data_IF_526546946865
#
_entry.id   IF_526546946865
#
_cell.length_a   1.000
_cell.length_b   1.000
_cell.length_c   1.000
_cell.angle_alpha   90.00
_cell.angle_beta   90.00
_cell.angle_gamma   90.00
#
_symmetry.space_group_name_H-M   'P 1'
#
loop_
_entity.id
_entity.type
_entity.pdbx_description
1 polymer ?
#
# COMPACT_ATOMS: atom_id res chain seq x y z
N UNK A 1 28.06 58.59 -28.27
CA UNK A 1 27.93 58.41 -26.81
C UNK A 1 26.59 57.70 -26.80
N UNK A 2 26.59 56.09 -26.62
CA UNK A 2 25.68 55.25 -26.58
C UNK A 2 24.77 55.44 -25.68
N UNK A 3 23.72 55.12 -25.53
CA UNK A 3 22.55 54.79 -24.25
C UNK A 3 21.96 53.82 -24.52
N UNK A 4 21.99 52.94 -24.19
CA UNK A 4 21.69 51.59 -23.84
C UNK A 4 20.41 51.67 -23.36
N UNK A 5 19.11 50.75 -23.69
CA UNK A 5 17.72 51.04 -22.65
C UNK A 5 18.18 49.89 -21.64
N UNK A 6 17.54 50.80 -20.24
CA UNK A 6 17.22 49.85 -19.59
C UNK A 6 16.11 48.82 -19.23
N UNK A 7 16.34 47.63 -19.24
CA UNK A 7 15.78 46.27 -18.90
C UNK A 7 14.75 46.62 -17.59
N UNK A 8 13.65 46.79 -18.03
CA UNK A 8 12.45 47.02 -16.52
C UNK A 8 12.43 45.15 -16.06
N UNK A 9 12.43 45.25 -14.58
CA UNK A 9 12.21 43.74 -13.88
C UNK A 9 11.29 43.14 -14.86
N UNK A 10 11.57 41.81 -14.90
CA UNK A 10 11.37 40.89 -15.24
C UNK A 10 10.35 40.35 -14.12
N UNK A 11 8.61 40.38 -14.32
CA UNK A 11 7.41 39.94 -12.95
C UNK A 11 7.48 38.65 -13.86
N UNK A 12 8.41 37.47 -12.80
CA UNK A 12 8.18 36.48 -12.83
C UNK A 12 7.27 35.37 -12.32
N UNK A 13 6.24 34.90 -13.52
CA UNK A 13 5.55 33.61 -13.21
C UNK A 13 4.91 32.99 -11.87
N UNK A 14 4.01 34.28 -10.77
CA UNK A 14 3.21 33.64 -9.79
C UNK A 14 2.01 32.88 -10.73
N UNK A 15 1.20 33.05 -11.49
CA UNK A 15 0.15 32.58 -12.22
C UNK A 15 0.68 31.36 -12.61
N UNK A 16 1.89 30.46 -12.94
CA UNK A 16 1.44 29.52 -13.56
C UNK A 16 2.13 28.47 -12.81
N UNK A 17 2.23 29.02 -11.53
CA UNK A 17 2.78 27.69 -10.37
C UNK A 17 0.97 27.00 -9.71
N UNK A 18 0.08 28.17 -9.89
CA UNK A 18 -0.76 28.04 -9.31
C UNK A 18 -1.75 26.87 -10.12
N UNK A 19 -1.87 27.21 -11.36
CA UNK A 19 -2.86 26.36 -12.82
C UNK A 19 -1.99 24.85 -12.16
N UNK A 20 -0.83 24.46 -12.20
CA UNK A 20 0.16 23.25 -12.01
C UNK A 20 -0.45 22.85 -10.82
N UNK A 21 -0.15 23.53 -9.91
CA UNK A 21 -0.48 22.71 -8.52
C UNK A 21 -1.88 22.08 -8.84
N UNK A 22 -3.37 22.93 -9.10
CA UNK A 22 -4.59 22.61 -8.82
C UNK A 22 -4.51 21.74 -10.12
N UNK A 23 -4.03 21.47 -11.27
CA UNK A 23 -3.90 20.07 -11.93
C UNK A 23 -3.30 19.47 -11.20
N UNK A 24 -2.33 19.31 -10.56
CA UNK A 24 -2.16 17.58 -9.98
C UNK A 24 -3.12 17.72 -8.75
N UNK A 25 -3.52 18.24 -8.25
CA UNK A 25 -4.50 18.01 -6.80
C UNK A 25 -5.68 17.31 -7.79
N UNK A 26 -5.93 18.24 -8.73
CA UNK A 26 -7.29 17.25 -9.20
C UNK A 26 -7.28 15.29 -9.73
N UNK A 27 -5.73 15.70 -10.52
CA UNK A 27 -5.49 14.43 -11.01
C UNK A 27 -5.68 12.85 -9.74
N UNK A 28 -4.64 13.46 -8.54
CA UNK A 28 -4.86 12.62 -7.56
C UNK A 28 -6.38 12.57 -7.07
N UNK A 29 -6.92 13.44 -6.91
CA UNK A 29 -8.63 13.95 -6.18
C UNK A 29 -9.27 12.55 -7.10
N UNK A 30 -8.92 12.68 -8.24
CA UNK A 30 -9.73 11.75 -9.48
C UNK A 30 -9.09 10.82 -9.00
N UNK A 31 -8.05 10.30 -8.99
CA UNK A 31 -7.54 9.05 -8.69
C UNK A 31 -8.34 8.33 -7.57
N UNK A 32 -8.14 8.86 -6.63
CA UNK A 32 -8.70 8.53 -5.35
C UNK A 32 -10.13 8.15 -5.00
N UNK A 33 -11.24 9.11 -5.76
CA UNK A 33 -12.07 8.28 -6.10
C UNK A 33 -12.36 7.55 -6.98
N UNK A 34 -11.50 7.75 -8.17
CA UNK A 34 -11.79 6.10 -9.27
C UNK A 34 -11.29 5.01 -8.61
N UNK A 35 -10.35 5.08 -7.70
CA UNK A 35 -9.64 3.78 -6.89
C UNK A 35 -10.67 3.30 -6.01
N UNK A 36 -11.46 3.59 -5.58
CA UNK A 36 -12.44 3.52 -4.13
C UNK A 36 -14.22 3.24 -4.83
N UNK A 37 -14.55 3.71 -5.70
CA UNK A 37 -15.54 3.58 -6.78
C UNK A 37 -15.38 2.28 -7.43
N UNK A 38 -14.31 2.24 -8.56
CA UNK A 38 -14.44 1.20 -9.04
C UNK A 38 -14.40 0.06 -8.82
N UNK A 39 -15.61 -1.03 -9.13
CA UNK A 39 -15.27 -2.48 -8.43
C UNK A 39 -14.87 -3.51 -10.05
N UNK A 40 -14.36 -4.26 -9.26
CA UNK A 40 -13.84 -5.43 -10.57
C UNK A 40 -14.95 -6.36 -11.13
N UNK A 41 -14.97 -6.44 -12.22
CA UNK A 41 -15.65 -7.50 -12.88
C UNK A 41 -15.79 -9.14 -12.42
N UNK A 42 -16.16 -9.77 -12.90
CA UNK A 42 -16.05 -10.79 -12.41
C UNK A 42 -14.68 -12.12 -12.73
N UNK A 43 -14.01 -11.50 -13.89
CA UNK A 43 -12.78 -11.73 -14.59
C UNK A 43 -11.45 -11.17 -13.43
N UNK A 44 -12.14 -9.81 -13.38
CA UNK A 44 -10.76 -9.41 -12.37
C UNK A 44 -10.86 -10.03 -10.85
N UNK A 45 -12.12 -10.18 -10.45
CA UNK A 45 -12.05 -11.08 -9.08
C UNK A 45 -11.39 -12.54 -9.28
N UNK A 46 -11.90 -13.31 -10.34
CA UNK A 46 -11.14 -14.07 -10.29
C UNK A 46 -9.57 -14.34 -10.58
N UNK A 47 -8.94 -13.12 -11.35
CA UNK A 47 -7.74 -13.42 -11.10
C UNK A 47 -7.11 -13.07 -9.61
N UNK A 48 -7.87 -11.84 -8.94
CA UNK A 48 -7.43 -11.16 -7.71
C UNK A 48 -7.38 -12.87 -6.96
N UNK A 49 -8.40 -13.71 -6.86
CA UNK A 49 -8.51 -14.79 -6.07
C UNK A 49 -7.45 -16.09 -6.36
N UNK A 50 -7.22 -15.81 -7.81
CA UNK A 50 -5.94 -16.56 -8.10
C UNK A 50 -4.33 -16.30 -7.41
N UNK A 51 -4.35 -15.03 -7.79
CA UNK A 51 -3.27 -14.00 -7.05
C UNK A 51 -3.15 -14.13 -5.77
N UNK A 52 -4.58 -14.18 -4.50
CA UNK A 52 -4.63 -14.52 -3.31
C UNK A 52 -4.25 -15.53 -2.60
N UNK A 53 -4.38 -16.76 -3.66
CA UNK A 53 -4.12 -18.43 -3.34
C UNK A 53 -2.35 -17.97 -3.85
N UNK A 54 -1.95 -17.70 -4.36
CA UNK A 54 -0.58 -17.92 -4.78
C UNK A 54 0.49 -17.41 -3.96
N UNK A 55 -0.44 -15.85 -3.31
CA UNK A 55 0.48 -15.14 -2.45
C UNK A 55 0.50 -15.96 -0.95
N UNK A 56 -0.88 -16.21 -0.72
CA UNK A 56 -0.92 -16.94 0.44
C UNK A 56 -0.27 -18.01 0.77
N UNK A 57 0.27 -19.29 -0.85
CA UNK A 57 0.50 -20.26 -0.61
C UNK A 57 2.11 -20.03 -0.45
N UNK A 58 2.50 -18.42 -0.69
CA UNK A 58 4.37 -18.31 -0.49
C UNK A 58 4.62 -17.69 0.99
N UNK A 59 3.47 -16.91 1.01
CA UNK A 59 3.44 -16.71 2.51
C UNK A 59 3.25 -17.77 3.54
N UNK A 60 2.67 -18.99 3.39
CA UNK A 60 2.37 -19.74 4.17
C UNK A 60 3.49 -20.86 4.32
N UNK A 61 4.17 -20.90 3.38
CA UNK A 61 5.40 -21.55 3.07
C UNK A 61 6.68 -21.04 3.43
N UNK A 62 6.53 -19.84 3.60
CA UNK A 62 8.00 -18.65 4.13
C UNK A 62 7.55 -18.81 5.96
N UNK A 63 6.74 -18.77 5.70
CA UNK A 63 5.77 -18.30 7.60
C UNK A 63 6.26 -19.74 8.18
N UNK A 64 5.61 -20.64 8.20
CA UNK A 64 6.04 -22.30 8.75
C UNK A 64 7.27 -22.49 8.96
N UNK A 65 8.25 -22.39 7.77
CA UNK A 65 9.51 -22.69 7.43
C UNK A 65 10.25 -22.07 8.37
N UNK A 66 10.74 -20.50 8.71
CA UNK A 66 10.90 -20.02 9.35
C UNK A 66 10.54 -19.51 10.78
N UNK A 67 9.00 -20.26 11.12
CA UNK A 67 8.38 -19.98 12.38
C UNK A 67 8.12 -18.76 12.76
N UNK A 68 8.17 -17.90 11.95
CA UNK A 68 7.07 -16.52 12.12
C UNK A 68 5.76 -16.92 11.90
N UNK A 69 4.53 -17.86 11.62
CA UNK A 69 3.68 -18.37 11.79
C UNK A 69 3.76 -19.39 12.53
N UNK A 70 2.97 -19.31 13.79
CA UNK A 70 2.79 -20.71 15.03
C UNK A 70 1.27 -20.73 15.14
N UNK A 71 0.76 -21.55 15.13
CA UNK A 71 -0.62 -21.27 15.54
C UNK A 71 -1.02 -21.60 17.23
N UNK A 72 -1.81 -20.18 16.80
CA UNK A 72 -2.38 -20.26 18.52
C UNK A 72 -3.64 -19.72 18.57
N UNK A 73 -3.84 -20.40 19.77
CA UNK A 73 -5.09 -19.77 20.34
C UNK A 73 -5.81 -18.17 19.86
N UNK A 74 -7.22 -18.22 19.96
CA UNK A 74 -7.82 -16.88 19.50
C UNK A 74 -7.72 -16.06 20.80
N UNK A 75 -6.72 -14.83 20.51
CA UNK A 75 -6.76 -14.22 21.57
C UNK A 75 -8.14 -13.57 21.81
N UNK A 76 -7.79 -12.73 23.35
CA UNK A 76 -9.15 -11.98 23.79
C UNK A 76 -9.27 -10.72 22.83
N UNK A 77 -10.90 -9.72 22.69
CA UNK A 77 -11.10 -9.02 22.37
C UNK A 77 -11.18 -8.73 20.76
N UNK A 78 -11.28 -9.89 20.46
CA UNK A 78 -10.63 -9.86 18.49
C UNK A 78 -12.19 -9.15 17.64
N UNK A 79 -13.06 -8.95 18.34
CA UNK A 79 -13.73 -7.74 17.27
C UNK A 79 -12.98 -6.87 17.23
N UNK A 80 -13.02 -6.01 18.11
CA UNK A 80 -12.56 -4.23 18.29
C UNK A 80 -11.21 -4.54 17.87
N UNK A 81 -10.69 -5.68 17.49
CA UNK A 81 -9.04 -5.69 16.97
C UNK A 81 -9.35 -6.16 14.70
N UNK A 82 -10.69 -7.07 14.85
CA UNK A 82 -10.76 -6.99 13.62
C UNK A 82 -11.11 -5.91 13.08
N UNK A 83 -12.34 -4.92 13.57
CA UNK A 83 -12.61 -3.79 13.20
C UNK A 83 -11.16 -2.59 13.14
N UNK A 84 -10.44 -2.60 13.77
CA UNK A 84 -9.19 -1.73 13.50
C UNK A 84 -8.45 -2.19 12.33
N UNK A 85 -8.10 -3.34 12.28
CA UNK A 85 -7.26 -3.83 11.25
C UNK A 85 -7.69 -3.52 9.69
N UNK A 86 -9.11 -3.48 9.62
CA UNK A 86 -9.63 -3.39 8.25
C UNK A 86 -9.69 -1.88 8.47
N UNK A 87 -9.52 -1.24 9.17
CA UNK A 87 -9.71 0.66 9.06
C UNK A 87 -7.98 1.01 9.08
N UNK A 88 -7.27 0.75 9.77
CA UNK A 88 -6.15 1.19 10.17
C UNK A 88 -4.96 0.84 8.91
N UNK A 89 -4.53 -0.78 9.10
CA UNK A 89 -3.64 -1.28 7.98
C UNK A 89 -4.01 -1.57 6.78
N UNK A 90 -5.30 -2.40 6.98
CA UNK A 90 -5.89 -2.36 5.48
C UNK A 90 -6.40 -1.22 4.85
N UNK A 91 -6.89 -0.37 5.24
CA UNK A 91 -7.53 0.55 4.25
C UNK A 91 -6.39 1.73 3.95
N UNK A 92 -5.84 2.58 5.46
CA UNK A 92 -5.29 3.38 5.75
C UNK A 92 -3.88 2.70 5.00
N UNK A 93 -3.07 2.09 4.85
CA UNK A 93 -2.29 1.53 4.24
C UNK A 93 -2.11 1.32 2.47
N UNK A 94 -3.09 0.73 2.41
CA UNK A 94 -3.69 0.52 0.70
C UNK A 94 -4.15 1.62 0.18
N UNK A 95 -4.67 2.80 0.91
CA UNK A 95 -5.21 4.11 0.18
C UNK A 95 -3.57 4.77 0.15
N UNK A 96 -2.85 4.78 1.02
CA UNK A 96 -1.64 5.75 0.92
C UNK A 96 -0.44 4.90 -0.12
N UNK A 97 -0.34 3.45 -0.04
CA UNK A 97 0.68 3.06 -1.14
C UNK A 97 0.16 2.67 -2.68
N UNK A 98 -1.25 2.01 -2.98
CA UNK A 98 -1.61 1.94 -3.84
C UNK A 98 -2.88 2.85 -4.38
N UNK A 99 -3.46 3.89 -3.57
CA UNK A 99 -4.52 4.55 -3.84
C UNK A 99 -4.12 5.94 -3.90
N UNK A 100 -3.04 6.35 -3.17
CA UNK A 100 -2.05 7.26 -3.67
C UNK A 100 -0.87 7.68 -4.38
N UNK A 101 0.02 7.19 -4.03
CA UNK A 101 1.65 6.82 -4.53
C UNK A 101 1.09 5.49 -6.15
N UNK A 102 0.44 4.86 -6.50
CA UNK A 102 0.54 4.25 -7.69
C UNK A 102 -0.33 4.48 -8.46
N UNK A 103 0.06 5.40 -9.52
CA UNK A 103 -0.64 5.94 -10.41
C UNK A 103 -1.36 4.95 -11.40
N UNK A 104 -2.76 5.70 -11.76
CA UNK A 104 -3.42 4.25 -12.81
C UNK A 104 -2.77 4.17 -14.15
N UNK A 105 -3.10 3.30 -14.88
CA UNK A 105 -2.65 2.80 -15.79
C UNK A 105 -2.39 3.88 -16.88
N UNK A 106 -2.80 4.88 -16.98
CA UNK A 106 -2.84 5.89 -18.25
C UNK A 106 -2.05 7.10 -17.77
N UNK A 107 -2.27 7.02 -16.57
CA UNK A 107 -1.51 8.19 -15.99
C UNK A 107 0.24 7.89 -15.74
N UNK A 108 0.68 6.73 -16.54
CA UNK A 108 1.93 6.80 -16.12
C UNK A 108 2.42 5.88 -17.04
N UNK A 109 3.42 6.06 -17.83
CA UNK A 109 4.79 5.26 -19.10
C UNK A 109 5.32 3.87 -18.29
N UNK A 110 5.70 4.11 -16.87
CA UNK A 110 6.11 3.29 -16.25
C UNK A 110 5.92 2.51 -15.43
N UNK A 111 4.30 1.82 -15.08
CA UNK A 111 3.35 1.40 -14.53
C UNK A 111 4.44 0.34 -13.47
N UNK A 112 5.05 -0.29 -13.65
CA UNK A 112 5.97 -1.32 -13.21
C UNK A 112 6.99 -0.76 -12.46
N UNK A 113 7.53 0.63 -13.01
CA UNK A 113 7.99 1.44 -11.82
C UNK A 113 7.38 1.34 -10.32
N UNK A 114 6.33 2.01 -10.89
CA UNK A 114 5.85 2.39 -9.61
C UNK A 114 5.26 1.04 -8.63
N UNK A 115 4.93 0.05 -9.84
CA UNK A 115 4.83 -0.90 -8.21
C UNK A 115 5.85 -1.67 -7.55
N UNK A 116 7.30 -1.20 -8.32
CA UNK A 116 8.14 -1.48 -7.27
C UNK A 116 8.52 -0.41 -6.30
N UNK A 117 8.21 0.72 -6.53
CA UNK A 117 8.84 1.87 -5.63
C UNK A 117 7.05 2.20 -4.85
N UNK A 118 6.06 1.66 -4.99
CA UNK A 118 5.13 1.54 -3.90
C UNK A 118 5.19 0.58 -2.98
N UNK A 119 5.33 -1.12 -3.73
CA UNK A 119 5.66 -1.95 -2.62
C UNK A 119 7.06 -2.01 -1.73
N UNK A 120 8.24 -1.66 -2.54
CA UNK A 120 9.33 -1.00 -1.79
C UNK A 120 8.99 0.14 -0.13
N UNK A 121 8.53 1.04 -0.81
CA UNK A 121 8.07 1.84 0.29
C UNK A 121 7.10 1.24 1.54
N UNK A 122 6.38 0.88 1.09
CA UNK A 122 5.51 -0.57 1.51
C UNK A 122 5.90 -1.30 2.61
N UNK A 123 7.31 -2.27 2.34
CA UNK A 123 7.97 -2.99 3.04
C UNK A 123 9.03 -1.90 4.42
N UNK A 124 9.16 -0.74 3.50
CA UNK A 124 10.15 0.05 4.30
C UNK A 124 9.56 0.46 5.25
N UNK A 125 8.04 0.97 5.55
CA UNK A 125 7.17 1.22 5.96
C UNK A 125 7.04 0.40 7.60
N UNK A 126 7.39 -0.49 7.62
CA UNK A 126 7.03 -1.71 8.71
C UNK A 126 8.12 -1.74 9.71
N UNK A 127 10.01 -1.48 9.49
CA UNK A 127 10.71 -0.95 10.20
C UNK A 127 10.50 0.39 10.42
N UNK A 128 10.28 1.34 9.47
CA UNK A 128 10.11 2.29 9.99
C UNK A 128 9.21 2.29 11.14
N UNK A 129 7.71 1.78 10.98
CA UNK A 129 7.32 2.06 12.04
C UNK A 129 7.66 1.39 13.56
N UNK A 130 8.62 0.46 13.37
CA UNK A 130 9.19 -0.33 15.17
C UNK A 130 10.23 0.99 14.93
N UNK A 131 10.95 1.66 14.68
CA UNK A 131 12.08 2.19 14.67
C UNK A 131 10.92 3.68 15.44
N UNK A 132 9.68 4.34 14.99
CA UNK A 132 9.34 4.88 15.62
C UNK A 132 8.07 5.44 16.10
N UNK A 133 7.35 4.72 16.53
CA UNK A 133 6.10 4.64 16.93
C UNK A 133 5.45 3.12 17.68
N UNK A 134 6.19 2.22 17.19
CA UNK A 134 5.75 0.98 17.60
C UNK A 134 7.23 0.26 17.77
N UNK A 135 8.10 0.39 19.15
CA UNK A 135 9.12 -0.45 19.72
C UNK A 135 9.42 -1.82 19.95
N UNK A 136 8.07 -2.24 20.53
CA UNK A 136 7.13 -3.27 20.55
C UNK A 136 7.33 -4.33 19.73
N UNK A 137 7.04 -3.80 18.47
CA UNK A 137 6.70 -4.75 16.99
C UNK A 137 8.13 -4.77 16.74
N UNK A 138 8.97 -5.82 17.18
CA UNK A 138 10.12 -6.15 16.60
C UNK A 138 9.75 -7.10 15.74
N UNK A 139 9.29 -8.02 15.66
CA UNK A 139 9.00 -8.47 14.33
C UNK A 139 8.90 -7.62 13.19
N UNK A 140 8.41 -6.62 12.57
CA UNK A 140 8.58 -5.99 11.91
C UNK A 140 9.84 -5.68 11.53
N UNK A 141 11.32 -6.14 11.90
CA UNK A 141 12.07 -6.00 11.46
C UNK A 141 12.82 -7.38 11.32
N UNK A 142 12.23 -8.06 11.49
CA UNK A 142 12.58 -10.21 10.81
C UNK A 142 12.69 -9.93 9.16
N UNK A 143 13.71 -10.29 8.27
CA UNK A 143 13.59 -10.74 7.31
C UNK A 143 12.78 -11.07 6.93
N UNK A 144 12.07 -12.62 7.36
CA UNK A 144 10.85 -12.72 6.89
C UNK A 144 9.62 -12.90 6.59
N UNK A 145 9.51 -11.57 7.77
CA UNK A 145 8.22 -11.07 7.65
C UNK A 145 8.38 -9.53 6.69
N UNK A 146 9.62 -9.29 6.59
CA UNK A 146 10.02 -8.17 5.48
C UNK A 146 9.32 -8.73 3.94
N UNK A 147 9.95 -10.31 4.03
CA UNK A 147 10.19 -10.51 2.65
C UNK A 147 8.14 -11.39 2.30
N UNK A 148 7.88 -11.69 3.47
CA UNK A 148 6.30 -12.09 3.34
C UNK A 148 5.17 -10.68 3.54
N UNK A 149 5.65 -9.61 3.42
CA UNK A 149 5.37 -8.13 3.20
C UNK A 149 5.41 -7.72 2.04
N UNK A 150 6.80 -7.87 1.39
CA UNK A 150 7.13 -7.67 0.21
C UNK A 150 6.52 -8.40 -0.81
N UNK A 151 5.41 -10.09 -0.68
CA UNK A 151 4.98 -10.49 -1.23
C UNK A 151 3.35 -9.88 -1.37
N UNK A 152 2.97 -9.92 -0.11
CA UNK A 152 1.75 -9.44 -0.04
C UNK A 152 1.16 -7.60 -0.65
N UNK A 153 2.65 -7.23 -0.61
CA UNK A 153 2.49 -5.58 -1.13
C UNK A 153 2.69 -5.52 -2.47
N UNK A 154 3.33 -6.96 -3.23
CA UNK A 154 3.23 -6.76 -4.59
C UNK A 154 1.98 -7.29 -5.64
N UNK A 155 1.21 -8.40 -4.16
CA UNK A 155 0.04 -8.91 -4.64
C UNK A 155 -1.13 -7.61 -4.99
N UNK A 156 -0.94 -7.06 -4.28
CA UNK A 156 -1.54 -5.75 -3.74
C UNK A 156 -1.57 -4.93 -4.91
N UNK A 157 -0.14 -4.12 -5.15
CA UNK A 157 -0.17 -3.23 -6.04
C UNK A 157 -0.52 -3.80 -7.65
N UNK A 158 -0.30 -5.11 -7.71
CA UNK A 158 -0.53 -5.80 -8.99
C UNK A 158 -2.08 -5.72 -9.54
N UNK A 159 -2.71 -6.23 -8.05
CA UNK A 159 -4.14 -6.12 -7.59
C UNK A 159 -4.68 -5.16 -8.48
N UNK A 160 -4.40 -3.88 -7.82
CA UNK A 160 -4.59 -2.41 -8.05
C UNK A 160 -4.54 -1.86 -9.21
N UNK A 161 -3.48 -2.18 -10.40
CA UNK A 161 -2.87 -2.39 -11.40
C UNK A 161 -4.21 -2.83 -12.32
N UNK A 162 -4.25 -4.45 -11.94
CA UNK A 162 -4.65 -5.02 -13.37
C UNK A 162 -7.01 -4.84 -13.18
N UNK A 163 -7.26 -4.55 -11.92
CA UNK A 163 -8.55 -4.04 -12.04
C UNK A 163 -9.05 -2.62 -11.87
N UNK A 164 -7.94 -2.08 -11.74
CA UNK A 164 -8.43 -0.30 -11.40
C UNK A 164 -8.63 0.19 -10.17
N UNK A 165 -9.18 -0.68 -9.35
CA UNK A 165 -9.95 -1.13 -8.15
C UNK A 165 -8.94 -1.29 -6.23
N UNK A 166 -9.11 -0.31 -5.41
CA UNK A 166 -8.56 -0.54 -4.26
C UNK A 166 -9.20 -2.06 -3.28
N UNK A 167 -10.27 -2.48 -3.51
CA UNK A 167 -10.80 -4.01 -3.06
C UNK A 167 -10.53 -4.82 -2.64
N UNK A 168 -9.78 -5.49 -3.85
CA UNK A 168 -9.21 -6.14 -3.80
C UNK A 168 -7.97 -6.68 -2.94
N UNK A 169 -7.11 -5.57 -2.68
CA UNK A 169 -5.92 -4.77 -2.44
C UNK A 169 -6.22 -4.95 -0.57
N UNK A 170 -7.14 -4.40 -0.21
CA UNK A 170 -7.66 -4.01 0.96
C UNK A 170 -8.41 -5.27 1.23
N UNK A 171 -8.69 -6.42 0.76
CA UNK A 171 -9.33 -7.61 1.11
C UNK A 171 -8.61 -8.36 1.44
N UNK A 172 -7.24 -8.60 0.55
CA UNK A 172 -5.79 -9.55 0.47
C UNK A 172 -5.62 -9.13 1.46
N UNK A 173 -4.77 -7.61 1.82
CA UNK A 173 -3.82 -7.28 2.60
C UNK A 173 -4.82 -7.43 4.38
N UNK A 174 -5.70 -6.79 4.78
CA UNK A 174 -6.65 -7.05 5.74
C UNK A 174 -6.94 -8.38 6.07
N UNK A 175 -7.36 -9.31 5.12
CA UNK A 175 -7.49 -10.88 5.29
C UNK A 175 -6.43 -11.25 5.90
N UNK A 176 -5.16 -11.10 5.43
CA UNK A 176 -3.74 -12.41 5.88
C UNK A 176 -3.35 -11.43 7.48
N UNK A 177 -3.50 -9.98 7.59
CA UNK A 177 -3.48 -9.62 8.89
C UNK A 177 -4.24 -9.78 10.13
N UNK A 178 -5.59 -10.30 9.23
CA UNK A 178 -6.37 -11.28 10.48
C UNK A 178 -6.41 -12.52 10.78
N UNK A 179 -5.89 -13.03 9.68
CA UNK A 179 -5.42 -14.59 9.95
C UNK A 179 -4.32 -14.73 10.67
N UNK A 180 -3.19 -13.40 10.52
CA UNK A 180 -1.95 -13.63 11.15
C UNK A 180 -2.05 -12.77 12.80
N UNK A 181 -2.92 -12.30 12.57
CA UNK A 181 -3.12 -11.87 14.84
C UNK A 181 -3.94 -13.01 14.98
N UNK A 182 -5.16 -13.36 14.49
CA UNK A 182 -5.99 -13.77 15.02
C UNK A 182 -5.40 -15.80 15.62
N UNK A 183 -4.73 -16.19 14.32
CA UNK A 183 -4.65 -17.72 14.43
C UNK A 183 -2.73 -18.58 14.20
N UNK A 184 -2.01 -17.13 13.89
CA UNK A 184 -0.63 -17.20 13.12
C UNK A 184 0.19 -16.86 14.38
N UNK A 185 -0.09 -16.09 15.57
CA UNK A 185 0.55 -16.35 16.22
C UNK A 185 1.30 -14.46 16.35
N UNK A 186 -0.04 -13.48 15.70
CA UNK A 186 0.58 -12.33 15.00
C UNK A 186 0.47 -11.21 16.45
N UNK A 187 -0.02 -11.80 17.35
CA UNK A 187 -0.09 -10.73 18.64
C UNK A 187 0.53 -11.30 19.60
N UNK A 188 1.70 -12.35 19.66
CA UNK A 188 2.28 -12.38 20.85
C UNK A 188 4.00 -11.30 19.76
N UNK A 189 3.71 -11.68 18.50
CA UNK A 189 4.75 -11.10 18.06
C UNK A 189 4.71 -9.86 17.65
N UNK A 190 3.88 -9.04 18.55
CA UNK A 190 3.82 -7.32 18.35
C UNK A 190 3.71 -6.76 20.38
N UNK A 191 4.30 -7.95 20.63
CA UNK A 191 4.27 -7.49 22.00
C UNK A 191 3.01 -7.65 23.01
#
# INVERSE_FOLDING_TARGET
MDRQPRRGPAVRQSGQGNHAEVAQLRVVQRRLVAVLTTLPDAAGWRWCALAAVACGAAMAAIGFSTGLYRLTETAPGLPLRLLTVWIIPALGEELSFRGLLLPGRDETRRPRLWVVVSTALYVAWHPFETLTFLPHATTFLRWDFLLCTAILGLACALMRLRTGSLWPAVLLHGGFVVLWQTWLGGISALG
#
